data_IF_293857959581
#
_entry.id   IF_293857959581
#
_cell.length_a   1.000
_cell.length_b   1.000
_cell.length_c   1.000
_cell.angle_alpha   90.00
_cell.angle_beta   90.00
_cell.angle_gamma   90.00
#
_symmetry.space_group_name_H-M   'P 1'
#
loop_
_entity.id
_entity.type
_entity.pdbx_description
1 polymer ?
#
# COMPACT_ATOMS: atom_id res chain seq x y z
N UNK A 1 16.91 16.86 -8.85
CA UNK A 1 15.49 16.91 -8.72
C UNK A 1 15.30 15.47 -7.59
N UNK A 2 14.99 16.78 -6.04
CA UNK A 2 15.21 15.62 -5.17
C UNK A 2 13.56 15.32 -5.16
N UNK A 3 13.22 14.05 -5.41
CA UNK A 3 12.28 13.14 -4.80
C UNK A 3 11.89 12.60 -4.15
N UNK A 4 11.77 12.46 -2.63
CA UNK A 4 11.72 12.42 -1.61
C UNK A 4 12.38 13.59 -0.60
N UNK A 5 11.73 14.71 -0.26
CA UNK A 5 12.22 15.52 0.08
C UNK A 5 13.33 15.36 1.34
N UNK A 6 14.24 16.49 2.00
CA UNK A 6 14.68 16.31 3.33
C UNK A 6 13.96 16.15 4.28
N UNK A 7 14.11 15.61 5.30
CA UNK A 7 13.15 15.56 6.66
C UNK A 7 13.52 17.20 7.47
N UNK A 8 13.11 17.28 7.51
CA UNK A 8 13.05 18.81 8.39
C UNK A 8 12.77 18.35 10.03
N UNK A 9 13.15 19.24 10.52
CA UNK A 9 12.82 18.64 11.97
C UNK A 9 12.31 20.44 12.54
N UNK A 10 12.78 21.27 12.06
CA UNK A 10 12.56 22.68 12.33
C UNK A 10 11.08 22.93 11.74
N UNK A 11 10.37 22.16 11.23
CA UNK A 11 9.18 22.81 10.55
C UNK A 11 8.03 21.67 11.59
N UNK A 12 6.99 23.00 11.46
CA UNK A 12 5.89 22.20 12.26
C UNK A 12 5.26 21.04 11.62
N UNK A 13 5.41 19.74 12.06
CA UNK A 13 4.89 18.36 11.81
C UNK A 13 3.80 17.73 12.69
N UNK A 14 3.01 16.97 11.78
CA UNK A 14 1.73 16.41 12.12
C UNK A 14 1.92 15.27 12.16
N UNK A 15 1.11 14.36 13.18
CA UNK A 15 1.16 12.75 13.34
C UNK A 15 -0.09 12.58 11.88
N UNK A 16 0.42 11.66 11.12
CA UNK A 16 -0.20 10.69 10.45
C UNK A 16 -0.73 9.12 10.55
N UNK A 17 0.40 8.43 10.84
CA UNK A 17 0.58 6.92 11.19
C UNK A 17 1.44 6.83 12.47
N UNK A 18 0.59 6.01 13.17
CA UNK A 18 1.05 5.56 14.39
C UNK A 18 2.37 4.40 14.12
N UNK A 19 2.88 3.76 15.29
CA UNK A 19 3.78 2.55 15.03
C UNK A 19 3.61 1.26 14.52
N UNK A 20 1.85 0.94 14.54
CA UNK A 20 1.70 -0.51 14.67
C UNK A 20 1.10 -0.04 12.83
N UNK A 21 0.86 1.03 12.78
CA UNK A 21 0.33 1.05 11.46
C UNK A 21 1.20 0.50 10.20
N UNK A 22 2.74 1.54 10.81
CA UNK A 22 4.04 1.75 10.07
C UNK A 22 4.56 0.07 9.86
N UNK A 23 4.87 -0.43 11.05
CA UNK A 23 5.60 -1.78 11.12
C UNK A 23 4.48 -2.47 10.30
N UNK A 24 3.31 -2.87 10.65
CA UNK A 24 2.06 -3.64 9.10
C UNK A 24 2.72 -3.27 8.16
N UNK A 25 2.61 -1.97 7.36
CA UNK A 25 3.17 -1.66 6.39
C UNK A 25 4.41 -1.56 5.61
N UNK A 26 5.33 -1.24 6.42
CA UNK A 26 6.72 -2.02 6.24
C UNK A 26 6.64 -3.69 6.15
N UNK A 27 6.30 -4.03 6.82
CA UNK A 27 6.40 -5.48 6.83
C UNK A 27 5.64 -6.38 5.77
N UNK A 28 4.49 -5.99 5.52
CA UNK A 28 3.79 -6.56 4.31
C UNK A 28 4.87 -5.48 2.65
N UNK A 29 4.77 -4.56 2.84
CA UNK A 29 6.45 -4.13 1.88
C UNK A 29 7.05 -5.33 1.38
N UNK A 30 8.08 -5.65 2.44
CA UNK A 30 9.68 -6.48 2.74
C UNK A 30 8.74 -8.23 1.99
N UNK A 31 7.58 -8.44 2.40
CA UNK A 31 6.95 -9.52 2.24
C UNK A 31 6.37 -9.70 0.99
N UNK A 32 5.88 -8.79 0.59
CA UNK A 32 5.55 -8.87 -0.58
C UNK A 32 6.20 -8.61 -1.80
N UNK A 33 7.22 -8.14 -1.87
CA UNK A 33 8.65 -7.62 -2.66
C UNK A 33 9.14 -8.83 -2.72
N UNK A 34 9.29 -9.72 -1.80
CA UNK A 34 9.85 -11.11 -1.54
C UNK A 34 9.15 -12.01 -2.42
N UNK A 35 7.72 -12.37 -1.79
CA UNK A 35 7.01 -12.60 -2.79
C UNK A 35 6.70 -12.46 -4.58
N UNK A 36 6.83 -11.24 -4.98
CA UNK A 36 7.10 -10.82 -6.03
C UNK A 36 7.87 -11.12 -6.95
N UNK A 37 8.84 -11.07 -6.41
CA UNK A 37 10.43 -11.64 -7.31
C UNK A 37 10.46 -12.94 -7.27
N UNK A 38 10.43 -13.71 -6.42
CA UNK A 38 10.23 -14.99 -6.06
C UNK A 38 8.95 -15.84 -7.19
N UNK A 39 7.92 -14.99 -6.52
CA UNK A 39 6.71 -15.53 -7.90
C UNK A 39 7.14 -14.98 -9.48
N UNK A 40 7.54 -14.20 -9.74
CA UNK A 40 7.78 -14.01 -11.19
C UNK A 40 8.97 -14.75 -11.27
N UNK A 41 10.34 -14.89 -10.75
CA UNK A 41 11.19 -16.60 -10.84
C UNK A 41 10.24 -17.65 -11.62
N UNK A 42 9.50 -18.18 -10.44
CA UNK A 42 8.19 -19.77 -10.71
C UNK A 42 7.42 -19.21 -12.12
N UNK A 43 6.94 -18.14 -12.30
CA UNK A 43 5.69 -18.36 -13.19
C UNK A 43 6.18 -17.52 -14.20
N UNK A 44 7.31 -16.92 -14.64
CA UNK A 44 7.14 -16.40 -16.10
C UNK A 44 8.40 -17.98 -16.60
N UNK A 45 9.49 -18.75 -15.84
CA UNK A 45 10.46 -19.44 -16.70
C UNK A 45 10.97 -18.86 -17.17
N UNK A 46 12.14 -19.57 -17.72
CA UNK A 46 13.62 -18.87 -18.42
C UNK A 46 14.35 -17.43 -17.33
N UNK A 47 13.84 -17.22 -16.52
CA UNK A 47 14.51 -16.18 -15.79
C UNK A 47 15.21 -16.90 -14.91
N UNK A 48 16.26 -17.52 -15.06
CA UNK A 48 17.52 -18.21 -14.06
C UNK A 48 18.16 -17.57 -13.56
N UNK A 49 18.84 -16.33 -14.15
CA UNK A 49 19.58 -15.49 -12.98
C UNK A 49 18.47 -14.77 -11.80
N UNK A 50 17.27 -14.34 -11.97
CA UNK A 50 16.16 -14.26 -10.97
C UNK A 50 15.94 -15.28 -9.94
N UNK A 51 15.83 -16.42 -10.68
CA UNK A 51 16.14 -17.80 -9.49
C UNK A 51 17.17 -17.75 -8.84
N UNK A 52 18.55 -17.60 -9.43
CA UNK A 52 19.80 -17.76 -8.78
C UNK A 52 19.92 -17.10 -7.89
N UNK A 53 19.46 -15.85 -7.69
CA UNK A 53 19.73 -14.97 -6.28
C UNK A 53 19.31 -15.86 -5.28
N UNK A 54 17.97 -16.63 -5.08
CA UNK A 54 17.26 -16.97 -4.72
C UNK A 54 18.03 -19.04 -4.39
N UNK A 55 18.93 -19.02 -4.88
CA UNK A 55 19.36 -20.38 -4.59
C UNK A 55 18.96 -21.35 -5.89
N UNK A 56 18.06 -21.19 -6.74
CA UNK A 56 17.57 -21.74 -7.94
C UNK A 56 16.08 -21.90 -7.71
N UNK A 57 15.34 -22.21 -8.57
CA UNK A 57 14.04 -22.22 -8.57
C UNK A 57 13.18 -23.09 -7.39
N UNK A 58 14.06 -24.05 -6.54
CA UNK A 58 13.49 -24.59 -5.52
C UNK A 58 13.81 -23.19 -4.32
N UNK A 59 14.65 -22.41 -4.15
CA UNK A 59 15.75 -22.12 -3.32
C UNK A 59 14.09 -20.68 -3.35
N UNK A 60 13.94 -20.10 -4.56
CA UNK A 60 12.62 -19.20 -4.73
C UNK A 60 11.63 -19.81 -4.14
N UNK A 61 11.07 -21.32 -4.18
CA UNK A 61 9.51 -21.95 -3.80
C UNK A 61 9.36 -21.71 -2.57
N UNK A 62 10.99 -22.15 -1.74
CA UNK A 62 10.96 -21.90 -0.48
C UNK A 62 10.77 -20.30 0.10
N UNK A 63 11.42 -19.53 -0.16
CA UNK A 63 11.73 -17.95 0.20
C UNK A 63 10.03 -17.61 0.02
N UNK A 64 9.39 -17.72 -1.08
CA UNK A 64 8.38 -17.55 -1.77
C UNK A 64 7.11 -17.67 -0.43
N UNK A 65 7.26 -19.32 0.18
CA UNK A 65 6.34 -19.60 0.95
C UNK A 65 6.39 -18.92 2.47
N UNK A 66 7.74 -18.71 2.57
CA UNK A 66 8.06 -18.32 4.30
C UNK A 66 7.84 -16.53 4.35
N UNK A 67 7.84 -16.11 2.72
CA UNK A 67 7.40 -14.56 2.73
C UNK A 67 5.87 -14.61 2.92
N UNK A 68 4.96 -15.70 2.07
CA UNK A 68 3.43 -15.99 2.28
C UNK A 68 3.22 -15.98 3.93
N UNK A 69 4.24 -16.59 4.32
CA UNK A 69 4.07 -16.65 6.30
C UNK A 69 4.04 -15.47 7.00
N UNK A 70 5.12 -14.79 7.00
CA UNK A 70 5.67 -13.71 6.91
C UNK A 70 4.40 -12.65 6.54
N UNK A 71 3.79 -12.45 5.43
CA UNK A 71 2.99 -11.69 5.06
C UNK A 71 1.62 -12.25 5.83
N UNK A 72 1.57 -13.06 5.73
CA UNK A 72 0.32 -13.47 6.75
C UNK A 72 0.34 -13.27 8.35
N UNK A 73 1.53 -13.27 8.66
CA UNK A 73 1.99 -12.86 9.97
C UNK A 73 2.02 -11.28 10.52
N UNK A 74 2.09 -10.37 9.63
CA UNK A 74 1.77 -9.21 9.11
C UNK A 74 0.38 -8.73 9.21
N UNK A 75 -0.12 -9.44 8.23
CA UNK A 75 -1.95 -9.15 8.16
C UNK A 75 -2.75 -9.63 10.37
N UNK A 76 -2.60 -10.54 10.56
CA UNK A 76 -2.77 -10.98 11.63
C UNK A 76 -2.24 -10.13 12.68
N UNK A 77 -0.76 -9.58 12.67
CA UNK A 77 -0.42 -8.54 13.43
C UNK A 77 -0.68 -7.10 13.53
N UNK A 78 -1.50 -6.83 12.17
CA UNK A 78 -1.79 -5.41 11.90
C UNK A 78 -3.26 -5.81 12.11
N UNK A 79 -4.22 -6.75 12.70
CA UNK A 79 -5.65 -6.67 12.80
C UNK A 79 -5.65 -6.98 14.49
N UNK A 80 -4.64 -7.12 14.73
CA UNK A 80 -4.18 -7.74 16.39
C UNK A 80 -4.11 -6.34 17.05
N UNK A 81 -3.33 -6.06 16.58
CA UNK A 81 -2.60 -4.55 17.78
C UNK A 81 -3.28 -3.53 17.19
N UNK A 82 -3.37 -3.26 15.84
CA UNK A 82 -4.05 -2.26 15.12
C UNK A 82 -5.96 -2.36 14.73
N UNK A 83 -6.10 -2.92 15.45
CA UNK A 83 -7.74 -3.09 15.34
C UNK A 83 -8.49 -2.10 15.23
N UNK A 84 -8.43 -1.15 16.26
CA UNK A 84 -9.14 0.32 16.03
C UNK A 84 -8.63 1.21 15.02
N UNK A 85 -7.53 1.01 14.73
CA UNK A 85 -6.73 1.87 13.70
C UNK A 85 -7.67 1.53 12.19
N UNK A 86 -7.85 -0.07 12.37
CA UNK A 86 -8.49 -0.25 11.33
C UNK A 86 -9.92 0.16 11.03
N UNK A 87 -10.51 0.03 11.84
CA UNK A 87 -12.04 0.93 12.16
C UNK A 87 -11.93 1.70 11.36
N UNK A 88 -11.65 3.05 11.92
CA UNK A 88 -11.30 4.26 11.89
C UNK A 88 -10.60 4.34 9.87
N UNK A 89 -9.95 3.17 9.55
CA UNK A 89 -8.95 3.27 8.42
C UNK A 89 -10.30 3.23 7.68
N UNK A 90 -11.27 1.74 7.73
CA UNK A 90 -12.70 1.59 6.94
C UNK A 90 -13.61 2.73 7.13
N UNK A 91 -13.57 3.46 8.39
CA UNK A 91 -14.52 4.40 8.05
C UNK A 91 -14.08 5.69 7.15
N UNK A 92 -13.14 6.26 7.00
CA UNK A 92 -12.15 6.59 6.37
C UNK A 92 -12.34 6.42 4.52
N UNK A 93 -12.46 4.88 4.10
CA UNK A 93 -13.12 4.65 3.10
C UNK A 93 -14.34 4.77 2.53
N UNK A 94 -14.81 4.72 3.37
CA UNK A 94 -16.42 4.73 3.78
C UNK A 94 -17.13 6.32 3.14
N UNK A 95 -16.40 7.24 3.80
CA UNK A 95 -16.74 8.36 3.35
C UNK A 95 -15.90 8.83 1.81
N UNK A 96 -16.03 7.81 1.19
CA UNK A 96 -15.93 8.25 -0.34
C UNK A 96 -17.45 9.45 -1.04
N UNK A 97 -16.84 10.35 -1.89
CA UNK A 97 -17.89 11.38 -1.88
C UNK A 97 -17.30 11.97 -3.16
N UNK A 98 -18.03 13.13 -3.52
CA UNK A 98 -18.32 13.86 -5.02
C UNK A 98 -16.37 14.70 -4.60
N UNK A 99 -16.03 14.74 -3.77
CA UNK A 99 -14.15 15.43 -3.93
C UNK A 99 -13.38 14.29 -4.12
N UNK A 100 -13.63 13.10 -4.08
CA UNK A 100 -12.70 11.86 -3.96
C UNK A 100 -13.35 11.86 -5.98
N UNK A 101 -14.23 11.64 -6.10
CA UNK A 101 -14.74 11.63 -7.65
C UNK A 101 -14.00 12.90 -8.73
N UNK A 102 -13.94 14.05 -8.19
CA UNK A 102 -13.16 14.83 -8.82
C UNK A 102 -12.31 14.82 -8.75
N UNK A 103 -11.53 14.40 -7.60
CA UNK A 103 -9.86 14.07 -7.55
C UNK A 103 -9.48 13.62 -8.48
N UNK A 104 -10.26 12.44 -8.80
CA UNK A 104 -9.72 11.10 -9.29
C UNK A 104 -10.22 11.30 -11.23
N UNK A 105 -11.21 12.12 -11.42
CA UNK A 105 -10.79 12.91 -12.89
C UNK A 105 -9.76 14.18 -13.05
N UNK A 106 -9.80 14.70 -11.93
CA UNK A 106 -8.13 15.77 -12.51
C UNK A 106 -7.06 15.23 -11.79
N UNK A 107 -7.06 14.18 -11.45
CA UNK A 107 -5.50 14.13 -10.54
C UNK A 107 -4.44 13.68 -11.73
N UNK A 108 -5.00 12.73 -13.34
CA UNK A 108 -4.17 12.77 -14.55
C UNK A 108 -3.59 14.25 -15.12
N UNK A 109 -4.80 15.16 -14.55
CA UNK A 109 -4.34 16.40 -15.55
C UNK A 109 -3.07 16.79 -14.52
N UNK A 110 -3.45 17.22 -13.30
CA UNK A 110 -1.82 17.64 -12.46
C UNK A 110 -1.17 16.09 -12.37
N UNK A 111 -1.14 14.75 -12.83
CA UNK A 111 0.30 14.06 -13.19
C UNK A 111 0.75 14.39 -14.15
N UNK A 112 0.29 14.97 -15.31
CA UNK A 112 0.88 15.66 -16.62
C UNK A 112 1.53 16.63 -16.21
N UNK A 113 1.33 17.66 -15.43
CA UNK A 113 2.31 18.71 -14.74
C UNK A 113 1.19 19.91 -15.29
N UNK A 114 0.00 19.77 -15.53
CA UNK A 114 -1.08 20.66 -15.59
C UNK A 114 -1.27 21.59 -14.30
N UNK A 115 -1.50 22.71 -14.37
CA UNK A 115 -1.92 23.39 -12.88
C UNK A 115 -3.27 23.62 -13.10
N UNK A 116 -3.68 22.32 -12.43
CA UNK A 116 -5.54 22.23 -12.00
C UNK A 116 -5.70 22.59 -10.17
N UNK A 117 -7.18 22.48 -10.03
CA UNK A 117 -7.30 23.08 -9.14
C UNK A 117 -7.61 21.64 -7.94
N UNK A 118 -6.56 20.86 -7.32
CA UNK A 118 -7.33 19.51 -6.58
C UNK A 118 -8.18 19.96 -5.74
N UNK A 119 -9.76 19.29 -5.76
CA UNK A 119 -10.69 19.48 -4.17
C UNK A 119 -9.88 19.09 -3.08
N UNK A 120 -10.41 19.42 -2.01
CA UNK A 120 -10.12 19.56 -0.64
C UNK A 120 -10.32 17.76 -0.53
N UNK A 121 -9.39 17.50 0.31
CA UNK A 121 -9.50 15.76 0.55
C UNK A 121 -9.62 15.62 2.05
N UNK A 122 -10.21 14.16 2.26
CA UNK A 122 -9.82 13.75 3.63
C UNK A 122 -8.92 13.27 4.27
N UNK A 123 -8.59 12.29 4.88
CA UNK A 123 -7.26 11.94 5.53
C UNK A 123 -6.81 10.87 4.41
N UNK A 124 -7.02 10.21 3.82
CA UNK A 124 -6.94 10.03 2.01
C UNK A 124 -7.68 10.46 1.48
N UNK A 125 -6.91 10.86 0.18
CA UNK A 125 -7.60 11.02 -0.90
C UNK A 125 -8.15 9.91 -2.12
N UNK A 126 -8.88 10.35 -3.25
CA UNK A 126 -9.68 9.39 -4.01
C UNK A 126 -8.44 8.64 -4.35
N UNK A 127 -7.50 8.44 -4.64
CA UNK A 127 -6.44 7.45 -5.10
C UNK A 127 -6.21 6.58 -4.21
N UNK A 128 -6.17 7.01 -3.02
CA UNK A 128 -5.28 6.45 -1.65
C UNK A 128 -6.25 5.55 -1.18
N UNK A 129 -7.73 6.09 -1.53
CA UNK A 129 -9.25 5.34 -1.24
C UNK A 129 -9.28 4.00 -2.34
N UNK A 130 -9.11 4.04 -3.21
CA UNK A 130 -9.30 3.49 -4.38
C UNK A 130 -8.25 2.20 -4.02
N UNK A 131 -6.91 2.55 -4.27
CA UNK A 131 -5.61 1.64 -3.63
C UNK A 131 -5.80 0.78 -2.47
N UNK A 132 -6.08 1.42 -1.34
CA UNK A 132 -6.56 1.20 -0.18
C UNK A 132 -8.47 -0.37 -0.03
N UNK A 133 -8.83 -0.18 -1.29
CA UNK A 133 -10.03 -0.77 -1.11
C UNK A 133 -9.50 -2.10 -2.43
N UNK A 134 -8.52 -1.98 -3.60
CA UNK A 134 -7.87 -3.32 -4.13
C UNK A 134 -6.56 -4.13 -3.72
N UNK A 135 -5.52 -3.32 -3.17
CA UNK A 135 -3.98 -3.80 -2.71
C UNK A 135 -4.62 -4.81 -1.59
N UNK A 136 -5.51 -4.28 -0.61
CA UNK A 136 -5.76 -5.67 0.37
C UNK A 136 -6.51 -6.85 0.08
N UNK A 137 -7.32 -6.23 -0.76
CA UNK A 137 -8.44 -7.56 -2.02
C UNK A 137 -7.58 -8.54 -2.28
N UNK A 138 -6.62 -8.36 -3.42
CA UNK A 138 -5.68 -8.61 -3.87
C UNK A 138 -5.08 -9.54 -3.04
N UNK A 139 -3.96 -9.03 -2.23
CA UNK A 139 -3.57 -9.71 -0.91
C UNK A 139 -4.08 -10.86 0.19
N UNK A 140 -5.09 -10.59 0.43
CA UNK A 140 -6.30 -11.78 0.61
C UNK A 140 -6.43 -12.73 -0.31
N UNK A 141 -6.63 -12.59 -1.81
CA UNK A 141 -6.66 -13.88 -2.65
C UNK A 141 -5.56 -14.26 -2.95
N UNK A 142 -4.24 -13.67 -2.46
CA UNK A 142 -3.06 -14.19 -2.65
C UNK A 142 -2.62 -15.53 -1.60
N UNK A 143 -3.02 -14.74 -0.54
CA UNK A 143 -2.79 -15.13 0.65
C UNK A 143 -4.03 -16.71 0.17
N UNK A 144 -4.68 -16.84 -0.07
CA UNK A 144 -5.80 -17.88 0.08
C UNK A 144 -5.56 -18.70 -1.00
N UNK A 145 -5.40 -18.33 -1.90
CA UNK A 145 -5.19 -19.28 -3.09
C UNK A 145 -3.70 -20.05 -2.84
N UNK A 146 -2.74 -18.94 -2.49
CA UNK A 146 -1.44 -19.48 -1.93
C UNK A 146 -1.50 -21.12 -1.23
N UNK A 147 -2.18 -20.14 0.02
CA UNK A 147 -2.77 -21.85 0.65
C UNK A 147 -3.14 -23.08 0.26
N UNK A 148 -4.44 -22.78 -0.84
CA UNK A 148 -4.81 -24.14 -1.56
C UNK A 148 -4.17 -24.66 -2.32
N UNK A 149 -3.29 -23.95 -2.96
CA UNK A 149 -1.85 -24.02 -3.80
C UNK A 149 -0.79 -25.25 -3.40
N UNK A 150 -0.82 -24.87 -1.71
CA UNK A 150 0.69 -25.26 -1.36
C UNK A 150 0.22 -26.34 -0.47
N UNK A 151 -1.21 -26.65 -0.34
CA UNK A 151 -1.78 -28.15 0.51
C UNK A 151 -2.79 -28.58 -0.28
N UNK A 152 -2.65 -28.96 -1.62
CA UNK A 152 -3.61 -29.38 -2.66
C UNK A 152 -4.64 -30.75 -2.48
N UNK A 153 -3.73 -31.52 -1.09
CA UNK A 153 -4.27 -32.91 -1.32
C UNK A 153 -6.26 -32.45 -0.39
N UNK A 154 -5.95 -31.34 0.02
CA UNK A 154 -6.83 -31.42 1.60
C UNK A 154 -8.11 -30.67 0.74
N UNK A 155 -7.47 -30.26 -0.29
CA UNK A 155 -9.02 -29.29 -1.25
C UNK A 155 -9.50 -29.58 -2.18
N UNK A 156 -11.17 -29.96 -2.67
CA UNK A 156 -10.93 -30.25 -4.25
C UNK A 156 -10.27 -29.85 -5.60
N UNK A 157 -9.83 -31.07 -6.18
CA UNK A 157 -9.30 -30.74 -7.42
C UNK A 157 -9.72 -29.20 -8.36
N UNK A 158 -10.84 -29.03 -8.14
CA UNK A 158 -11.69 -27.88 -9.14
C UNK A 158 -11.00 -26.33 -8.55
N UNK A 159 -11.42 -26.34 -6.88
CA UNK A 159 -10.99 -25.05 -6.08
C UNK A 159 -9.20 -25.20 -6.34
N UNK A 160 -8.13 -25.93 -6.74
CA UNK A 160 -7.15 -25.95 -6.79
C UNK A 160 -6.66 -25.26 -7.92
N UNK A 161 -7.58 -25.68 -8.95
CA UNK A 161 -7.03 -25.41 -10.36
C UNK A 161 -7.66 -24.05 -10.88
N UNK A 162 -8.93 -23.52 -9.83
CA UNK A 162 -9.20 -22.02 -9.82
C UNK A 162 -8.36 -21.00 -9.11
N UNK A 163 -7.89 -21.75 -8.16
CA UNK A 163 -6.49 -21.23 -6.92
C UNK A 163 -5.71 -20.51 -7.86
N UNK A 164 -4.69 -21.70 -8.92
CA UNK A 164 -3.93 -20.90 -9.77
C UNK A 164 -4.37 -19.94 -10.57
N UNK A 165 -5.30 -19.75 -11.23
CA UNK A 165 -5.87 -18.39 -11.72
C UNK A 165 -6.16 -17.11 -11.01
N UNK A 166 -6.60 -17.68 -9.88
CA UNK A 166 -6.67 -16.73 -8.65
C UNK A 166 -5.69 -15.98 -8.39
N UNK A 167 -4.68 -16.27 -8.04
CA UNK A 167 -3.33 -16.30 -7.62
C UNK A 167 -2.58 -15.33 -8.51
N UNK A 168 -2.75 -15.95 -9.69
CA UNK A 168 -1.99 -15.37 -10.94
C UNK A 168 -2.60 -13.86 -11.10
N UNK A 169 -4.14 -13.62 -11.78
CA UNK A 169 -4.42 -12.80 -11.88
C UNK A 169 -4.83 -12.03 -10.35
N UNK A 170 -4.37 -12.16 -9.38
CA UNK A 170 -4.20 -11.55 -8.12
C UNK A 170 -2.65 -10.69 -8.15
N UNK A 171 -1.84 -11.34 -8.33
CA UNK A 171 -0.51 -11.08 -8.71
C UNK A 171 -0.49 -9.85 -9.44
N UNK A 172 -1.35 -9.84 -10.87
CA UNK A 172 -1.00 -9.06 -11.80
C UNK A 172 -1.68 -7.62 -11.09
N UNK A 173 -2.47 -7.69 -10.75
CA UNK A 173 -3.42 -6.38 -10.43
C UNK A 173 -2.77 -5.87 -9.23
N UNK A 174 -2.24 -6.84 -7.92
CA UNK A 174 -1.29 -6.42 -6.80
C UNK A 174 -0.25 -5.51 -7.44
N UNK A 175 0.50 -6.09 -8.03
CA UNK A 175 2.29 -5.65 -8.44
C UNK A 175 1.63 -4.41 -9.51
N UNK A 176 0.56 -4.19 -10.32
CA UNK A 176 0.37 -2.46 -10.87
C UNK A 176 -0.17 -1.61 -9.75
N UNK A 177 -0.44 -1.90 -9.00
CA UNK A 177 -0.91 -1.19 -7.72
C UNK A 177 -0.38 -0.85 -6.85
N UNK A 178 0.84 -1.79 -6.42
CA UNK A 178 2.25 -1.58 -5.74
C UNK A 178 3.13 -0.52 -6.51
N UNK A 179 2.96 -0.51 -7.55
CA UNK A 179 4.19 -0.11 -8.41
C UNK A 179 3.53 1.33 -8.35
N UNK A 180 2.21 1.64 -9.06
CA UNK A 180 1.52 2.85 -9.16
C UNK A 180 1.22 3.49 -7.36
N UNK A 181 1.35 2.77 -6.79
CA UNK A 181 1.45 3.17 -5.06
C UNK A 181 3.29 4.35 -4.47
N UNK A 182 3.69 2.72 -4.94
CA UNK A 182 5.03 3.52 -4.23
C UNK A 182 6.09 4.31 -5.46
N UNK A 183 5.50 4.56 -6.55
CA UNK A 183 5.71 5.64 -7.02
C UNK A 183 5.16 7.29 -6.48
N UNK A 184 3.94 7.21 -6.70
CA UNK A 184 2.95 8.19 -6.10
C UNK A 184 2.96 8.81 -5.06
N UNK A 185 3.30 7.64 -3.39
CA UNK A 185 3.81 7.97 -2.55
C UNK A 185 5.24 8.22 -2.17
N UNK A 186 6.16 8.16 -3.47
CA UNK A 186 7.63 8.33 -2.97
C UNK A 186 8.04 9.73 -3.87
N UNK A 187 8.00 9.42 -4.76
CA UNK A 187 8.61 9.65 -5.92
C UNK A 187 8.12 10.56 -6.63
N UNK A 188 6.75 11.13 -7.10
CA UNK A 188 5.92 11.86 -7.37
C UNK A 188 5.94 13.05 -6.97
N UNK A 189 6.55 13.93 -7.92
CA UNK A 189 6.50 15.54 -7.52
C UNK A 189 5.52 16.25 -6.76
N UNK A 190 5.87 16.68 -5.07
CA UNK A 190 4.90 17.06 -4.33
C UNK A 190 4.46 16.26 -2.91
N UNK A 191 4.58 14.61 -3.61
CA UNK A 191 4.08 13.72 -2.75
C UNK A 191 5.10 12.89 -2.08
N UNK A 192 6.13 13.60 -2.09
CA UNK A 192 7.16 12.73 -1.51
C UNK A 192 6.87 13.03 0.08
N UNK A 193 6.78 13.85 0.17
CA UNK A 193 6.49 13.96 2.41
C UNK A 193 5.27 12.64 2.95
N UNK A 194 4.54 11.87 1.80
CA UNK A 194 4.20 10.88 2.34
C UNK A 194 4.52 9.91 2.56
N UNK A 195 5.92 10.06 2.22
CA UNK A 195 6.88 8.55 2.98
C UNK A 195 7.68 8.97 4.01
N UNK A 196 7.83 9.93 4.55
CA UNK A 196 7.77 10.59 5.90
C UNK A 196 6.81 10.07 6.49
N UNK A 197 5.76 10.18 6.57
CA UNK A 197 4.37 9.67 7.03
C UNK A 197 4.44 8.92 7.02
N UNK A 198 4.76 7.66 6.29
CA UNK A 198 4.99 6.17 6.56
C UNK A 198 6.12 5.59 7.04
N UNK A 199 6.95 6.13 7.14
CA UNK A 199 8.65 6.24 7.61
C UNK A 199 8.81 6.98 9.18
N UNK A 200 8.42 8.05 9.30
CA UNK A 200 8.81 8.60 11.22
C UNK A 200 7.69 8.90 11.40
N UNK A 201 6.14 8.42 11.02
CA UNK A 201 4.84 8.45 11.61
C UNK A 201 4.16 9.92 11.29
N UNK A 202 4.93 10.90 10.65
CA UNK A 202 4.75 12.67 10.84
C UNK A 202 4.67 13.05 9.30
N UNK A 203 3.77 13.93 8.88
CA UNK A 203 4.23 14.86 8.04
C UNK A 203 4.19 16.48 8.62
N UNK A 204 4.72 17.06 7.29
CA UNK A 204 4.69 18.76 7.46
C UNK A 204 3.15 19.48 7.11
N UNK A 205 3.12 20.59 8.51
CA UNK A 205 1.61 20.62 8.38
C UNK A 205 1.34 21.65 7.29
N UNK A 206 2.08 22.22 6.82
CA UNK A 206 1.63 22.62 5.35
C UNK A 206 1.49 22.15 4.34
N UNK A 207 2.53 20.98 4.21
CA UNK A 207 1.45 19.70 3.11
C UNK A 207 0.41 18.93 3.83
N UNK A 208 0.29 19.17 4.98
CA UNK A 208 -1.41 18.35 5.04
C UNK A 208 -2.35 19.39 5.25
N UNK A 209 -2.34 21.04 5.19
CA UNK A 209 -3.06 21.45 4.67
C UNK A 209 -3.83 21.39 3.32
N UNK A 210 -2.42 21.02 2.44
CA UNK A 210 -2.77 21.21 1.33
C UNK A 210 -3.37 19.84 -0.13
N UNK A 211 -2.64 18.79 0.61
CA UNK A 211 -3.05 17.78 0.37
C UNK A 211 -4.00 16.99 0.94
N UNK A 212 -4.62 17.18 2.51
CA UNK A 212 -5.02 16.77 3.02
C UNK A 212 -5.95 17.92 3.77
N UNK A 213 -6.74 18.69 3.11
CA UNK A 213 -7.38 20.08 3.82
C UNK A 213 -8.30 19.57 5.10
N UNK A 214 -9.13 19.14 4.30
CA UNK A 214 -10.25 18.37 5.71
C UNK A 214 -10.32 17.80 6.59
N UNK A 215 -8.77 17.04 6.27
CA UNK A 215 -8.49 16.11 7.91
C UNK A 215 -7.61 16.66 8.40
N UNK A 216 -7.12 17.89 7.77
CA UNK A 216 -6.08 18.81 8.86
C UNK A 216 -7.04 19.70 9.60
N UNK A 217 -7.71 20.06 9.19
CA UNK A 217 -8.87 21.14 9.70
C UNK A 217 -9.73 20.26 10.63
N UNK A 218 -10.19 19.38 10.57
CA UNK A 218 -11.04 18.21 11.39
C UNK A 218 -10.20 18.06 12.46
N UNK A 219 -9.01 17.65 12.48
CA UNK A 219 -7.96 17.39 13.41
C UNK A 219 -7.22 17.97 14.14
N UNK A 220 -6.82 18.93 13.46
CA UNK A 220 -5.35 19.89 14.13
C UNK A 220 -5.99 21.22 14.04
N UNK A 221 -7.10 21.92 13.29
CA UNK A 221 -8.00 23.37 12.84
C UNK A 221 -8.20 24.28 14.20
N UNK A 222 -8.44 23.79 15.16
CA UNK A 222 -8.72 24.12 17.02
C UNK A 222 -7.46 24.70 17.23
N UNK A 223 -6.34 23.69 17.41
CA UNK A 223 -4.87 23.73 17.83
C UNK A 223 -3.79 24.56 16.88
N UNK A 224 -4.67 25.05 15.67
CA UNK A 224 -3.89 25.81 14.92
C UNK A 224 -4.18 27.57 15.00
N UNK A 225 -5.17 27.87 15.33
CA UNK A 225 -5.59 29.20 15.78
C UNK A 225 -4.95 29.42 17.39
N UNK A 226 -4.40 28.56 18.23
CA UNK A 226 -4.04 28.90 19.54
C UNK A 226 -2.75 29.26 19.44
N UNK A 227 -2.01 28.64 18.87
CA UNK A 227 -0.49 29.15 18.88
C UNK A 227 -0.15 30.37 17.79
#
# INVERSE_FOLDING_TARGET
MQWIPEYRDDVKRVERFNAVARITHWGHTVTFLLCLFTGLALFLGGIDWLAAIFGGYRGAGLVHRISAVGMTIMLAFGTVFGFTGIIAWIKDLLRFGMNDIKFLLIFPFEFLGFKVKVPPQTRFNGGEKGNSMVTPTMVILLVLSGYIMWFPAIFPSSLVRISYWTHDLAMIFATCMVCMHGYLGSFHPGSGESFWGMWKGTVRADWAQHHHAIWYKETYGDKAEAE
#
